data_IF_143623350547
#
_entry.id   IF_143623350547
#
_cell.length_a   1.000
_cell.length_b   1.000
_cell.length_c   1.000
_cell.angle_alpha   90.00
_cell.angle_beta   90.00
_cell.angle_gamma   90.00
#
_symmetry.space_group_name_H-M   'P 1'
#
loop_
_entity.id
_entity.type
_entity.pdbx_description
1 polymer ?
#
# COMPACT_ATOMS: atom_id res chain seq x y z
N UNK A 1 -8.55 -3.60 -28.76
CA UNK A 1 -9.34 -2.93 -27.75
C UNK A 1 -10.90 -4.24 -27.25
N UNK A 2 -9.77 -5.24 -27.35
CA UNK A 2 -11.22 -6.50 -26.23
C UNK A 2 -10.15 -6.76 -24.53
N UNK A 3 -9.00 -6.35 -24.70
CA UNK A 3 -8.19 -6.54 -23.87
C UNK A 3 -8.47 -5.14 -22.85
N UNK A 4 -9.09 -4.30 -23.46
CA UNK A 4 -9.09 -2.83 -22.42
C UNK A 4 -10.60 -2.68 -21.57
N UNK A 5 -11.48 -3.76 -22.47
CA UNK A 5 -12.99 -3.66 -21.51
C UNK A 5 -12.79 -4.72 -20.85
N UNK A 6 -12.48 -5.86 -21.11
CA UNK A 6 -11.88 -7.19 -19.98
C UNK A 6 -11.45 -6.51 -18.52
N UNK A 7 -10.49 -5.66 -19.26
CA UNK A 7 -9.75 -4.91 -17.56
C UNK A 7 -11.00 -3.50 -17.01
N UNK A 8 -11.95 -3.54 -17.43
CA UNK A 8 -12.70 -2.85 -16.56
C UNK A 8 -14.10 -3.76 -15.81
N UNK A 9 -14.10 -5.01 -15.73
CA UNK A 9 -15.32 -5.16 -15.37
C UNK A 9 -14.91 -6.36 -14.34
N UNK A 10 -13.66 -6.29 -13.68
CA UNK A 10 -13.16 -6.82 -12.63
C UNK A 10 -13.08 -6.26 -11.50
N UNK A 11 -13.83 -6.97 -9.97
CA UNK A 11 -13.44 -5.68 -8.73
C UNK A 11 -11.74 -5.76 -8.66
N UNK A 12 -11.88 -4.58 -7.78
CA UNK A 12 -10.71 -3.44 -7.83
C UNK A 12 -9.81 -3.86 -6.25
N UNK A 13 -8.45 -4.19 -5.93
CA UNK A 13 -8.59 -4.35 -4.66
C UNK A 13 -8.80 -2.44 -4.10
N UNK A 14 -9.01 -2.53 -3.03
CA UNK A 14 -8.57 -1.07 -1.81
C UNK A 14 -8.01 -1.65 -1.21
N UNK A 15 -6.94 -1.13 -0.89
CA UNK A 15 -5.61 -1.23 0.13
C UNK A 15 -5.70 0.11 1.46
N UNK A 16 -5.94 0.06 2.14
CA UNK A 16 -6.04 0.61 3.28
C UNK A 16 -4.67 0.96 3.67
N UNK A 17 -4.21 2.10 4.31
CA UNK A 17 -3.08 2.46 5.12
C UNK A 17 -3.52 3.85 6.38
N UNK A 18 -3.61 3.12 6.95
CA UNK A 18 -4.29 3.67 8.18
C UNK A 18 -3.40 4.49 9.03
N UNK A 19 -2.22 4.26 9.13
CA UNK A 19 -1.17 5.54 9.84
C UNK A 19 0.28 5.98 9.38
N UNK A 20 0.50 5.26 8.49
CA UNK A 20 1.96 5.82 8.02
C UNK A 20 3.18 5.91 9.25
N UNK A 21 4.09 6.96 8.53
CA UNK A 21 5.68 7.45 9.50
C UNK A 21 5.17 8.99 9.70
N UNK A 22 4.41 9.69 8.82
CA UNK A 22 4.80 11.00 8.85
C UNK A 22 3.37 11.54 10.04
N UNK A 23 1.96 11.18 9.99
CA UNK A 23 1.15 11.45 10.18
C UNK A 23 1.01 11.73 11.89
N UNK A 24 0.71 12.58 12.75
CA UNK A 24 0.82 12.80 14.15
C UNK A 24 -0.25 13.05 14.59
N UNK A 25 -0.58 12.44 16.25
CA UNK A 25 -1.68 13.40 16.85
C UNK A 25 -2.09 14.98 16.88
N UNK A 26 -0.81 15.55 16.32
CA UNK A 26 -0.83 16.94 16.62
C UNK A 26 -1.27 17.38 14.78
N UNK A 27 -1.09 16.42 13.92
CA UNK A 27 -1.45 16.90 12.61
C UNK A 27 -2.83 16.47 12.53
N UNK A 28 -3.23 15.66 13.15
CA UNK A 28 -4.64 14.93 13.14
C UNK A 28 -5.21 14.05 14.35
N UNK A 29 -5.91 14.34 15.20
CA UNK A 29 -6.74 13.23 16.04
C UNK A 29 -6.67 11.76 15.79
N UNK A 30 -7.13 12.11 14.47
CA UNK A 30 -8.28 10.73 13.92
C UNK A 30 -6.67 9.79 13.56
N UNK A 31 -5.52 9.90 13.53
CA UNK A 31 -4.49 9.16 13.34
C UNK A 31 -4.45 7.82 14.66
N UNK A 32 -4.48 6.53 13.63
CA UNK A 32 -4.47 5.20 14.84
C UNK A 32 -2.81 5.18 14.90
N UNK A 33 -2.45 5.01 15.90
CA UNK A 33 -0.73 4.95 16.52
C UNK A 33 -0.45 3.50 17.52
N UNK A 34 -1.72 3.17 18.29
CA UNK A 34 -1.61 2.17 18.99
C UNK A 34 -2.08 0.67 18.43
N UNK A 35 -1.62 -0.64 18.36
CA UNK A 35 -2.28 -1.39 18.12
C UNK A 35 -3.52 -1.73 18.14
N UNK A 36 -4.35 -1.23 19.13
CA UNK A 36 -5.71 -1.91 19.49
C UNK A 36 -6.61 -0.44 18.87
N UNK A 37 -6.00 0.82 18.59
CA UNK A 37 -7.13 1.72 17.80
C UNK A 37 -6.65 1.59 16.19
N UNK A 38 -5.53 0.88 15.52
CA UNK A 38 -5.72 0.41 14.81
C UNK A 38 -5.98 -1.05 14.36
N UNK A 39 -6.18 -1.68 15.15
CA UNK A 39 -7.23 -2.66 14.82
C UNK A 39 -8.74 -1.86 14.97
N UNK A 40 -9.10 -1.05 15.33
CA UNK A 40 -10.68 -0.92 15.81
C UNK A 40 -10.92 -0.38 14.56
N UNK A 41 -9.77 0.58 13.59
CA UNK A 41 -9.66 1.30 12.61
C UNK A 41 -9.68 0.91 11.09
N UNK A 42 -8.98 -0.47 11.29
CA UNK A 42 -8.98 -1.79 10.55
C UNK A 42 -10.62 -2.24 10.64
N UNK A 43 -11.03 -2.86 11.10
CA UNK A 43 -12.54 -3.35 11.58
C UNK A 43 -13.27 -2.69 10.99
N UNK A 44 -13.62 -1.20 11.22
CA UNK A 44 -14.44 -0.22 10.70
C UNK A 44 -14.39 0.19 9.26
N UNK A 45 -13.35 -0.33 8.67
CA UNK A 45 -13.03 -0.02 7.49
C UNK A 45 -13.10 -1.55 6.39
N UNK A 46 -12.95 -2.62 6.91
CA UNK A 46 -12.86 -3.79 7.07
C UNK A 46 -15.05 -4.45 6.61
N UNK A 47 -15.55 -3.73 7.69
CA UNK A 47 -16.66 -3.33 7.41
C UNK A 47 -17.35 -2.77 6.30
N UNK A 48 -16.74 -2.09 6.12
CA UNK A 48 -17.17 -1.09 4.78
C UNK A 48 -16.70 -2.01 3.70
N UNK A 49 -15.86 -2.31 3.78
CA UNK A 49 -15.12 -2.90 2.32
C UNK A 49 -13.34 -2.98 1.96
N UNK A 50 -12.73 -3.43 3.05
CA UNK A 50 -11.52 -3.42 1.89
C UNK A 50 -10.91 -4.65 1.76
N UNK A 51 -9.62 -4.84 0.90
CA UNK A 51 -9.18 -6.38 0.44
C UNK A 51 -7.63 -6.02 1.39
N UNK A 52 -7.22 -5.39 1.47
CA UNK A 52 -5.94 -5.23 2.26
C UNK A 52 -5.31 -4.25 3.24
N UNK A 53 -4.40 -4.46 4.13
CA UNK A 53 -3.81 -3.55 4.67
C UNK A 53 -2.35 -3.06 4.79
N UNK A 54 -1.86 -1.87 4.43
CA UNK A 54 -0.87 -1.38 4.80
C UNK A 54 -0.40 -0.74 6.21
N UNK A 55 0.52 -1.69 7.29
CA UNK A 55 0.95 -1.10 8.79
C UNK A 55 2.17 -0.93 9.05
N UNK A 56 2.18 0.87 9.54
CA UNK A 56 3.06 0.67 10.02
C UNK A 56 3.42 0.38 11.64
N UNK A 57 4.50 0.25 12.41
CA UNK A 57 4.64 0.15 13.83
C UNK A 57 5.09 1.41 14.30
N UNK A 58 4.29 2.27 15.43
CA UNK A 58 5.08 2.88 16.21
C UNK A 58 5.16 2.50 17.42
N UNK A 59 6.84 3.45 18.19
CA UNK A 59 6.21 2.84 19.86
C UNK A 59 5.11 3.71 20.92
N UNK A 60 5.48 3.49 22.32
CA UNK A 60 4.98 3.80 22.34
C UNK A 60 4.93 5.66 22.67
N UNK A 61 6.00 6.44 22.32
CA UNK A 61 5.94 7.77 22.31
C UNK A 61 5.26 8.07 21.12
N UNK A 62 4.47 6.73 20.08
CA UNK A 62 4.65 7.29 18.48
C UNK A 62 5.15 7.60 17.35
N UNK A 63 6.28 7.32 17.72
CA UNK A 63 7.25 7.23 17.03
C UNK A 63 7.81 6.34 15.87
N UNK A 64 7.73 6.21 14.70
CA UNK A 64 8.46 4.95 13.80
C UNK A 64 8.98 4.15 14.51
N UNK A 65 8.62 2.97 14.28
CA UNK A 65 9.95 1.66 14.89
C UNK A 65 9.77 0.20 13.66
N UNK A 66 11.15 0.04 13.91
CA UNK A 66 10.91 -1.66 12.42
C UNK A 66 10.70 -3.08 13.77
N UNK A 67 10.85 -2.53 14.99
CA UNK A 67 11.01 -3.76 15.31
C UNK A 67 9.51 -4.93 15.38
N UNK A 68 10.06 -6.13 15.48
CA UNK A 68 8.92 -7.12 15.17
C UNK A 68 7.92 -7.33 16.14
N UNK A 69 8.41 -7.15 17.07
CA UNK A 69 7.38 -7.49 18.70
C UNK A 69 6.22 -6.17 18.90
N UNK A 70 7.01 -4.90 18.51
CA UNK A 70 5.58 -4.15 18.04
C UNK A 70 4.62 -4.48 16.81
N UNK A 71 4.90 -4.79 15.89
CA UNK A 71 4.62 -5.83 14.42
C UNK A 71 3.56 -6.57 14.65
N UNK A 72 4.16 -7.62 15.79
CA UNK A 72 3.31 -8.93 16.46
C UNK A 72 2.16 -8.49 16.79
N UNK A 73 1.99 -7.17 17.77
CA UNK A 73 0.72 -6.75 18.49
C UNK A 73 -0.22 -6.25 17.90
N UNK A 74 0.59 -5.47 16.22
CA UNK A 74 -0.57 -4.98 15.63
C UNK A 74 -0.98 -5.90 14.77
N UNK A 75 -0.33 -6.92 14.14
CA UNK A 75 -1.08 -7.77 13.60
C UNK A 75 -1.87 -8.73 14.43
N UNK A 76 -1.72 -9.25 15.22
CA UNK A 76 -2.53 -10.02 16.15
C UNK A 76 -3.81 -9.40 16.65
N UNK A 77 -3.45 -8.12 16.84
CA UNK A 77 -4.89 -7.56 16.96
C UNK A 77 -5.88 -7.20 15.85
N UNK A 78 -4.83 -6.84 14.89
CA UNK A 78 -5.50 -6.57 13.34
C UNK A 78 -6.25 -8.13 13.10
N UNK A 79 -5.84 -8.87 13.29
CA UNK A 79 -6.06 -10.71 12.71
C UNK A 79 -7.57 -10.77 13.57
N UNK A 80 -7.53 -10.58 14.79
CA UNK A 80 -8.90 -10.97 16.06
C UNK A 80 -9.85 -9.83 15.32
N UNK A 81 -9.49 -8.17 15.20
CA UNK A 81 -10.76 -7.52 14.90
C UNK A 81 -11.49 -7.77 13.41
N UNK A 82 -10.18 -8.02 12.51
CA UNK A 82 -10.53 -8.04 10.88
C UNK A 82 -9.47 -9.47 10.86
N UNK A 83 -10.31 -10.46 10.66
CA UNK A 83 -9.42 -11.94 10.75
C UNK A 83 -9.24 -12.00 8.72
N UNK A 84 -10.26 -11.81 7.78
CA UNK A 84 -10.46 -11.86 6.60
C UNK A 84 -8.84 -10.85 5.74
N UNK A 85 -9.17 -9.84 6.21
CA UNK A 85 -8.13 -8.66 5.46
C UNK A 85 -6.51 -9.26 5.58
N UNK A 86 -6.55 -9.01 4.51
CA UNK A 86 -4.95 -9.55 4.06
C UNK A 86 -4.24 -8.28 4.82
N UNK A 87 -2.78 -8.58 5.17
CA UNK A 87 -2.07 -7.63 6.12
C UNK A 87 -1.01 -7.90 5.52
N UNK A 88 -0.36 -6.41 5.01
CA UNK A 88 0.58 -5.79 4.40
C UNK A 88 1.91 -5.04 5.56
N UNK A 89 2.69 -5.55 5.86
CA UNK A 89 4.14 -4.96 7.13
C UNK A 89 4.77 -3.91 6.08
N UNK A 90 4.89 -2.91 6.31
CA UNK A 90 5.86 -1.91 6.00
C UNK A 90 7.50 -2.65 5.71
N UNK A 91 8.12 -2.47 5.20
CA UNK A 91 10.20 -2.19 4.85
C UNK A 91 10.50 -1.33 4.66
N UNK A 92 9.74 0.32 4.67
CA UNK A 92 10.32 1.54 4.43
C UNK A 92 11.52 1.68 4.93
N UNK A 93 12.59 2.36 3.61
CA UNK A 93 13.52 2.72 3.75
C UNK A 93 13.69 4.21 4.55
N UNK A 94 12.65 5.09 4.69
CA UNK A 94 12.83 6.51 4.99
C UNK A 94 13.54 6.63 6.17
N UNK A 95 13.63 5.79 7.25
CA UNK A 95 14.62 6.02 8.48
C UNK A 95 15.81 5.33 8.51
N UNK A 96 15.14 3.93 8.22
CA UNK A 96 16.20 2.90 8.86
C UNK A 96 16.93 2.21 7.28
N UNK A 97 18.14 2.13 6.63
CA UNK A 97 18.67 1.82 5.43
C UNK A 97 18.94 0.30 5.64
N UNK A 98 19.42 0.13 6.91
CA UNK A 98 20.19 -1.32 6.88
C UNK A 98 18.89 -2.23 6.93
N UNK A 99 19.29 -3.65 6.05
CA UNK A 99 18.12 -4.89 5.69
C UNK A 99 17.92 -5.28 7.07
N UNK A 100 18.52 -5.66 7.89
CA UNK A 100 18.40 -6.55 9.03
C UNK A 100 17.03 -5.63 9.80
N UNK A 101 16.85 -4.42 9.84
CA UNK A 101 15.78 -3.63 10.75
C UNK A 101 14.35 -3.84 9.79
N UNK A 102 14.97 -3.32 8.41
CA UNK A 102 13.98 -3.00 7.54
C UNK A 102 13.19 -4.83 7.48
N UNK A 103 13.93 -6.03 7.80
CA UNK A 103 13.43 -6.85 7.64
C UNK A 103 12.95 -7.69 8.51
N UNK A 104 12.74 -7.22 9.84
CA UNK A 104 12.95 -7.42 11.38
C UNK A 104 11.12 -8.09 11.24
N UNK A 105 10.40 -7.17 10.65
CA UNK A 105 8.59 -7.70 10.93
C UNK A 105 8.78 -8.62 9.29
N UNK A 106 9.11 -9.05 8.76
CA UNK A 106 8.94 -10.38 7.79
C UNK A 106 9.74 -11.58 8.70
N UNK A 107 10.22 -11.91 9.94
CA UNK A 107 10.19 -12.63 10.15
C UNK A 107 9.05 -13.87 11.63
N UNK A 108 8.26 -13.00 11.41
CA UNK A 108 6.53 -13.16 12.14
C UNK A 108 6.47 -14.07 11.03
N UNK A 109 5.36 -15.09 12.25
CA UNK A 109 5.50 -16.66 11.91
C UNK A 109 4.21 -17.19 12.48
N UNK A 110 3.71 -18.42 11.77
CA UNK A 110 2.16 -18.86 12.19
C UNK A 110 1.22 -17.99 11.72
N UNK A 111 0.53 -17.67 12.86
CA UNK A 111 -0.92 -16.60 12.48
C UNK A 111 -0.67 -15.00 12.60
N UNK A 112 0.59 -14.75 12.94
CA UNK A 112 1.49 -13.23 12.77
C UNK A 112 1.79 -13.28 11.28
N UNK A 113 2.24 -14.41 11.07
CA UNK A 113 2.95 -13.96 9.58
C UNK A 113 2.02 -12.97 8.36
N UNK A 114 3.11 -11.92 7.92
CA UNK A 114 2.28 -11.22 7.17
C UNK A 114 1.80 -11.59 5.42
N UNK A 115 0.63 -11.62 4.94
CA UNK A 115 0.31 -12.07 3.65
C UNK A 115 1.62 -11.14 2.58
N UNK A 116 1.46 -10.01 2.25
CA UNK A 116 2.47 -9.29 1.80
C UNK A 116 2.89 -8.37 2.51
N UNK A 117 4.47 -8.00 2.04
CA UNK A 117 5.41 -6.91 2.50
C UNK A 117 5.65 -5.62 1.45
N UNK A 118 5.26 -4.40 2.08
CA UNK A 118 6.25 -3.58 1.13
C UNK A 118 7.43 -3.49 0.38
N UNK A 119 7.74 -3.13 -0.81
CA UNK A 119 8.71 -2.85 -1.50
C UNK A 119 9.07 -1.84 -1.99
N UNK A 120 9.88 -0.72 -1.93
CA UNK A 120 10.34 0.42 -2.52
C UNK A 120 11.18 0.03 -3.33
N UNK A 121 10.98 0.20 -5.11
CA UNK A 121 12.02 0.10 -6.00
C UNK A 121 13.04 1.20 -6.11
N UNK A 122 13.28 1.73 -5.54
CA UNK A 122 14.65 2.96 -5.99
C UNK A 122 14.86 3.61 -4.76
N UNK A 123 15.98 4.37 -4.34
CA UNK A 123 15.99 5.31 -3.74
C UNK A 123 15.19 6.50 -4.30
N UNK A 124 14.36 7.52 -3.19
CA UNK A 124 13.76 8.75 -3.62
C UNK A 124 13.72 9.43 -2.96
N UNK A 125 13.34 11.37 -3.07
CA UNK A 125 13.18 12.02 -2.15
C UNK A 125 11.90 12.41 -1.68
N UNK A 126 11.60 12.65 -0.76
CA UNK A 126 10.34 13.16 -0.18
C UNK A 126 10.29 14.70 0.28
N UNK A 127 9.41 15.25 0.81
CA UNK A 127 9.74 16.69 1.12
C UNK A 127 10.26 16.83 2.26
N UNK A 128 10.45 15.76 3.10
CA UNK A 128 10.98 15.46 4.44
C UNK A 128 12.04 14.95 4.58
N UNK A 129 12.99 14.67 3.14
CA UNK A 129 14.17 13.94 3.20
C UNK A 129 13.90 12.62 2.28
N UNK A 130 15.17 12.28 2.04
CA UNK A 130 15.34 10.64 1.90
C UNK A 130 15.09 9.44 1.95
N UNK A 131 14.19 8.40 0.69
CA UNK A 131 14.46 7.38 1.36
C UNK A 131 15.50 6.56 0.72
N UNK A 132 15.89 5.96 1.43
CA UNK A 132 17.08 4.87 0.83
C UNK A 132 17.03 3.66 0.15
N UNK A 133 17.42 3.08 -0.74
CA UNK A 133 16.67 1.81 -1.15
C UNK A 133 17.78 1.56 -2.50
N UNK A 134 18.82 0.92 -1.65
CA UNK A 134 19.76 0.05 -2.51
C UNK A 134 19.54 -0.55 -3.08
N UNK A 135 20.48 -1.11 -4.19
CA UNK A 135 19.58 -2.26 -5.42
C UNK A 135 19.67 -3.35 -4.54
N UNK A 136 20.66 -3.85 -3.88
CA UNK A 136 21.02 -4.83 -3.15
C UNK A 136 20.13 -5.41 -1.82
N UNK A 137 19.57 -4.13 -1.10
CA UNK A 137 19.28 -3.93 0.04
C UNK A 137 17.59 -4.86 -0.73
N UNK A 138 17.26 -4.04 -1.57
CA UNK A 138 15.62 -4.34 -2.51
C UNK A 138 15.51 -5.59 -2.78
N UNK A 139 17.01 -6.16 -3.45
CA UNK A 139 17.28 -7.52 -3.79
C UNK A 139 17.39 -8.81 -2.62
N UNK A 140 18.17 -7.89 -1.52
CA UNK A 140 17.59 -8.73 -0.28
C UNK A 140 16.40 -8.91 0.23
N UNK A 141 15.59 -7.91 0.27
CA UNK A 141 14.29 -7.82 1.11
C UNK A 141 13.54 -8.51 0.07
N UNK A 142 13.32 -8.96 -0.98
CA UNK A 142 12.69 -9.28 -2.18
C UNK A 142 13.08 -11.31 -1.62
N UNK A 143 14.09 -11.54 -1.66
CA UNK A 143 14.43 -12.61 -1.69
C UNK A 143 14.65 -13.50 -0.04
N UNK A 144 14.34 -12.18 1.02
CA UNK A 144 13.84 -12.74 2.11
C UNK A 144 12.19 -12.92 2.73
N UNK A 145 11.28 -12.24 1.42
CA UNK A 145 9.83 -12.27 0.94
C UNK A 145 9.84 -13.88 0.50
N UNK A 146 10.52 -13.60 -0.88
CA UNK A 146 10.27 -15.20 -1.60
C UNK A 146 10.58 -16.48 -0.82
N UNK A 147 11.61 -16.39 0.25
CA UNK A 147 11.99 -17.90 0.87
C UNK A 147 10.85 -17.85 2.41
N UNK A 148 10.56 -16.79 2.58
CA UNK A 148 8.88 -16.85 3.48
C UNK A 148 7.90 -17.07 3.13
N UNK A 149 7.57 -16.87 1.39
CA UNK A 149 6.81 -17.25 1.03
C UNK A 149 5.25 -15.75 1.18
N UNK A 150 5.87 -14.26 1.36
CA UNK A 150 5.42 -13.46 1.58
C UNK A 150 5.47 -12.57 0.28
N UNK A 151 4.22 -12.16 -0.21
CA UNK A 151 4.48 -11.33 -1.17
C UNK A 151 4.69 -9.74 -1.29
N UNK A 152 5.80 -9.85 -2.38
CA UNK A 152 6.03 -8.70 -2.31
C UNK A 152 4.99 -7.04 -2.68
N UNK A 153 4.82 -6.30 -2.03
CA UNK A 153 3.97 -5.24 -2.48
C UNK A 153 4.34 -4.22 -2.95
N UNK A 154 4.97 -4.40 -4.28
CA UNK A 154 5.23 -2.59 -4.92
C UNK A 154 4.83 -1.32 -5.08
N UNK A 155 5.79 -0.65 -4.40
CA UNK A 155 5.50 0.70 -4.24
C UNK A 155 6.38 1.42 -5.35
N UNK A 156 5.93 1.96 -5.84
CA UNK A 156 5.98 2.73 -7.58
C UNK A 156 5.86 4.12 -7.38
N UNK A 157 7.13 4.89 -7.76
CA UNK A 157 6.91 6.50 -7.66
C UNK A 157 7.35 7.08 -8.92
N UNK A 158 8.21 6.12 -9.72
CA UNK A 158 8.29 6.60 -11.06
C UNK A 158 8.84 5.63 -12.13
N UNK A 159 8.82 5.68 -13.44
CA UNK A 159 8.52 5.05 -14.58
C UNK A 159 10.07 4.05 -14.67
N UNK A 160 11.51 4.49 -13.44
CA UNK A 160 12.64 3.95 -13.57
C UNK A 160 12.52 2.08 -12.49
N UNK A 161 11.32 2.47 -11.58
CA UNK A 161 10.72 1.25 -10.39
C UNK A 161 9.82 0.63 -11.50
N UNK A 162 9.04 0.83 -12.66
CA UNK A 162 8.53 0.11 -12.97
C UNK A 162 9.69 -0.97 -13.60
N UNK A 163 10.55 -0.41 -14.42
CA UNK A 163 11.69 -1.08 -15.06
C UNK A 163 12.65 -1.76 -14.09
N UNK A 164 12.10 -1.50 -13.08
CA UNK A 164 13.24 -2.73 -12.05
C UNK A 164 12.35 -3.70 -11.28
N UNK A 165 11.14 -3.58 -11.41
CA UNK A 165 10.26 -4.54 -10.88
C UNK A 165 10.23 -5.79 -12.28
N UNK A 166 10.47 -5.17 -13.64
CA UNK A 166 10.91 -6.54 -14.76
C UNK A 166 11.86 -7.01 -14.38
N UNK A 167 12.95 -6.15 -14.10
CA UNK A 167 14.50 -6.70 -13.68
C UNK A 167 14.32 -7.64 -12.24
N UNK A 168 13.52 -7.48 -11.22
CA UNK A 168 13.25 -8.45 -10.24
C UNK A 168 12.74 -10.02 -10.89
N UNK A 169 11.54 -9.53 -11.94
CA UNK A 169 11.26 -10.55 -12.71
C UNK A 169 11.89 -11.14 -13.32
N UNK A 170 12.68 -10.58 -13.77
CA UNK A 170 13.61 -11.88 -14.71
C UNK A 170 14.97 -12.44 -14.14
N UNK A 171 14.86 -12.02 -12.35
CA UNK A 171 15.83 -12.19 -11.53
C UNK A 171 15.54 -13.61 -10.95
N UNK A 172 14.12 -13.83 -11.11
CA UNK A 172 13.05 -15.19 -10.41
C UNK A 172 12.91 -14.28 -9.32
N UNK A 173 12.83 -13.19 -8.70
CA UNK A 173 13.21 -12.63 -7.14
C UNK A 173 11.06 -11.85 -7.01
N UNK A 174 10.47 -12.29 -8.17
CA UNK A 174 9.27 -12.07 -8.43
C UNK A 174 8.16 -13.00 -9.51
N UNK A 175 8.20 -14.86 -9.08
CA UNK A 175 7.87 -15.06 -9.82
C UNK A 175 6.39 -15.41 -10.01
N UNK A 176 5.57 -14.90 -8.84
CA UNK A 176 4.46 -14.79 -9.49
C UNK A 176 3.58 -13.91 -9.88
N UNK A 177 2.49 -13.16 -9.44
CA UNK A 177 1.62 -12.29 -9.64
C UNK A 177 2.29 -11.20 -8.91
N UNK A 178 2.22 -9.82 -10.20
CA UNK A 178 2.87 -8.40 -9.20
C UNK A 178 1.48 -8.15 -8.67
N UNK A 179 1.88 -7.10 -7.48
CA UNK A 179 1.17 -6.28 -6.67
C UNK A 179 1.73 -5.32 -6.46
N UNK A 180 1.69 -4.19 -6.76
CA UNK A 180 1.49 -2.73 -7.15
C UNK A 180 1.13 -1.67 -6.74
N UNK A 181 1.13 -0.99 -5.99
CA UNK A 181 1.07 0.55 -5.84
C UNK A 181 1.76 1.56 -6.18
N UNK A 182 0.94 2.37 -7.07
CA UNK A 182 1.32 3.48 -8.04
C UNK A 182 1.16 4.68 -7.27
N UNK A 183 2.67 4.93 -7.11
CA UNK A 183 2.16 6.63 -6.31
C UNK A 183 2.62 7.96 -7.35
N UNK A 184 1.11 8.77 -6.82
CA UNK A 184 1.59 10.11 -7.37
C UNK A 184 1.47 11.27 -6.36
N UNK A 185 2.20 12.23 -6.98
CA UNK A 185 2.29 13.47 -6.74
C UNK A 185 3.22 13.55 -5.60
N UNK A 186 4.27 13.06 -5.56
CA UNK A 186 5.31 12.69 -4.46
C UNK A 186 6.58 14.03 -5.19
N UNK A 187 7.43 14.86 -4.52
CA UNK A 187 7.74 16.46 -5.05
C UNK A 187 8.87 15.63 -5.97
N UNK A 188 9.43 14.22 -5.87
CA UNK A 188 10.12 13.43 -6.53
C UNK A 188 9.91 12.03 -7.35
N UNK A 189 8.95 12.37 -8.09
CA UNK A 189 8.12 10.98 -8.94
C UNK A 189 7.16 11.89 -9.40
N UNK A 190 6.33 10.60 -10.15
CA UNK A 190 4.90 10.82 -11.05
C UNK A 190 3.99 11.38 -10.46
N UNK A 191 3.19 12.35 -11.36
CA UNK A 191 2.50 13.05 -11.00
C UNK A 191 0.97 12.70 -11.39
N UNK A 192 -0.21 13.17 -10.58
CA UNK A 192 -1.18 12.66 -11.15
C UNK A 192 -2.23 12.74 -12.51
N UNK A 193 -1.34 12.62 -13.50
CA UNK A 193 -1.98 13.23 -14.45
C UNK A 193 -2.47 11.92 -15.59
N UNK A 194 -3.01 12.43 -16.73
CA UNK A 194 -3.86 11.26 -17.57
C UNK A 194 -2.23 10.31 -18.44
N UNK A 195 -1.29 11.37 -18.74
CA UNK A 195 0.38 11.00 -19.11
C UNK A 195 0.54 9.97 -18.53
N UNK A 196 1.03 10.20 -17.63
CA UNK A 196 1.61 9.66 -16.03
C UNK A 196 1.16 8.67 -15.88
N UNK A 197 -0.22 8.59 -15.63
CA UNK A 197 -0.91 7.41 -14.48
C UNK A 197 -0.85 6.65 -16.13
N UNK A 198 -1.15 6.57 -17.57
CA UNK A 198 -1.36 5.63 -18.22
C UNK A 198 -0.16 5.26 -18.79
N UNK A 199 0.85 6.03 -18.85
CA UNK A 199 2.31 5.20 -19.01
C UNK A 199 2.45 4.35 -18.10
N UNK A 200 2.34 4.81 -16.72
CA UNK A 200 3.27 3.49 -15.82
C UNK A 200 2.02 2.75 -16.30
N UNK A 201 1.07 2.44 -16.31
CA UNK A 201 -0.08 1.33 -16.32
C UNK A 201 0.45 0.74 -17.44
N UNK A 202 0.61 1.48 -18.49
CA UNK A 202 1.01 0.41 -20.01
C UNK A 202 2.31 -0.18 -19.79
N UNK A 203 2.88 0.25 -18.97
CA UNK A 203 4.26 -0.50 -18.63
C UNK A 203 4.54 -1.38 -17.62
N UNK A 204 3.62 -1.84 -16.58
CA UNK A 204 3.67 -2.70 -15.38
C UNK A 204 3.71 -3.98 -16.17
N UNK A 205 3.91 -4.96 -15.42
CA UNK A 205 4.29 -6.54 -15.55
C UNK A 205 2.82 -7.19 -16.11
N UNK A 206 3.02 -7.64 -17.54
CA UNK A 206 1.36 -8.76 -17.69
C UNK A 206 0.85 -8.93 -16.27
N UNK A 207 -0.71 -8.82 -16.58
CA UNK A 207 -1.10 -9.62 -15.41
C UNK A 207 -0.65 -8.99 -13.60
N UNK A 208 -0.64 -7.74 -13.64
CA UNK A 208 -0.22 -7.22 -12.44
C UNK A 208 -1.34 -6.78 -11.96
N UNK A 209 -1.77 -6.77 -10.20
CA UNK A 209 -2.73 -6.66 -9.47
C UNK A 209 -1.83 -4.55 -9.20
N UNK A 210 -3.15 -3.71 -9.16
CA UNK A 210 -2.12 -2.48 -9.36
C UNK A 210 -3.47 -1.78 -8.73
N UNK A 211 -2.85 -1.05 -7.90
CA UNK A 211 -3.65 0.17 -7.27
C UNK A 211 -2.97 1.44 -7.43
N UNK A 212 -4.13 2.71 -7.32
CA UNK A 212 -3.19 4.19 -7.33
C UNK A 212 -3.15 4.53 -6.41
N UNK A 213 -2.00 5.27 -5.88
CA UNK A 213 -1.76 6.12 -4.37
C UNK A 213 -1.82 7.43 -4.66
N UNK A 214 -2.53 7.96 -4.02
CA UNK A 214 -1.98 9.97 -4.46
C UNK A 214 -1.57 10.20 -2.63
N UNK A 215 -0.40 11.30 -2.92
CA UNK A 215 -0.13 11.84 -1.80
C UNK A 215 -0.47 13.26 -1.07
N UNK A 216 -0.93 13.20 -0.13
CA UNK A 216 -1.65 14.71 0.03
C UNK A 216 -2.73 14.79 -0.73
N UNK A 217 -2.74 16.25 -1.42
CA UNK A 217 -3.70 16.59 -2.22
C UNK A 217 -4.18 15.89 -3.74
N UNK A 218 -3.18 15.11 -4.29
CA UNK A 218 -3.15 14.31 -4.45
C UNK A 218 -4.15 12.97 -4.84
N UNK A 219 -4.37 13.19 -3.53
CA UNK A 219 -5.03 11.38 -2.85
C UNK A 219 -6.75 11.20 -4.04
N UNK A 220 -7.63 11.52 -3.86
CA UNK A 220 -9.09 11.66 -4.81
C UNK A 220 -8.48 12.12 -6.31
N UNK A 221 -7.40 12.57 -6.63
CA UNK A 221 -7.38 12.90 -8.21
C UNK A 221 -6.42 11.28 -8.21
N UNK A 222 -5.98 10.56 -8.32
CA UNK A 222 -4.81 9.52 -8.42
C UNK A 222 -6.14 8.33 -8.39
N UNK A 223 -6.51 7.98 -7.29
CA UNK A 223 -8.19 7.18 -7.11
C UNK A 223 -8.73 7.41 -7.98
N UNK A 224 -9.21 8.63 -8.74
CA UNK A 224 -10.32 8.65 -9.54
C UNK A 224 -9.51 8.13 -11.03
N UNK A 225 -8.54 8.57 -11.11
CA UNK A 225 -7.74 8.40 -12.48
C UNK A 225 -7.54 6.85 -12.53
N UNK A 226 -7.12 5.94 -11.36
CA UNK A 226 -6.76 4.64 -10.98
C UNK A 226 -8.62 3.48 -10.90
N UNK A 227 -9.30 4.02 -11.15
CA UNK A 227 -10.56 3.24 -10.68
C UNK A 227 -11.49 3.67 -12.68
N UNK A 228 -10.81 4.88 -13.00
CA UNK A 228 -11.06 4.76 -14.21
C UNK A 228 -10.26 4.15 -15.72
N UNK A 229 -9.19 3.73 -15.37
CA UNK A 229 -8.18 2.71 -16.09
C UNK A 229 -8.13 1.39 -15.35
N UNK A 230 -9.41 1.15 -14.85
CA UNK A 230 -9.13 -0.31 -14.31
C UNK A 230 -8.33 -1.03 -13.33
N UNK A 231 -7.69 0.44 -12.08
CA UNK A 231 -7.00 -0.04 -10.97
C UNK A 231 -7.64 -0.15 -9.62
N UNK A 232 -7.40 -0.42 -8.80
CA UNK A 232 -7.52 -0.52 -7.14
C UNK A 232 -7.38 1.20 -7.10
N UNK A 233 -7.22 0.93 -5.74
CA UNK A 233 -6.91 2.07 -4.76
C UNK A 233 -6.32 2.04 -3.83
N UNK A 234 -5.07 2.52 -3.17
CA UNK A 234 -4.55 2.74 -1.87
C UNK A 234 -5.05 4.17 -1.41
N UNK A 235 -5.75 3.81 -0.13
CA UNK A 235 -6.22 4.78 0.39
C UNK A 235 -6.54 4.82 2.25
N UNK A 236 -5.96 5.79 2.61
CA UNK A 236 -5.86 6.36 4.26
C UNK A 236 -4.90 7.48 4.22
N UNK A 237 -5.01 7.56 6.16
CA UNK A 237 -4.59 8.84 6.71
C UNK A 237 -3.22 9.19 6.41
N UNK A 238 -2.18 7.80 6.13
CA UNK A 238 -0.74 8.04 5.74
C UNK A 238 -0.67 8.62 4.54
N UNK A 239 -1.60 8.69 3.15
CA UNK A 239 -1.05 9.39 2.46
C UNK A 239 -1.88 10.55 2.12
N UNK A 240 -2.85 10.84 2.85
CA UNK A 240 -3.34 12.19 3.12
C UNK A 240 -4.42 12.76 4.39
N UNK A 241 -4.00 13.32 5.29
CA UNK A 241 -5.20 13.91 6.67
C UNK A 241 -6.21 14.27 5.95
N UNK A 242 -6.41 14.92 4.89
CA UNK A 242 -7.49 16.23 4.89
C UNK A 242 -8.93 15.10 3.80
N UNK A 243 -9.96 15.31 4.40
CA UNK A 243 -10.97 14.70 3.29
C UNK A 243 -11.28 15.84 1.99
N UNK A 244 -10.90 17.05 2.07
CA UNK A 244 -11.32 18.03 0.93
C UNK A 244 -10.20 18.63 0.59
N UNK A 245 -9.62 18.93 -0.51
CA UNK A 245 -8.76 19.97 -0.40
C UNK A 245 -8.81 21.58 -0.59
N UNK A 246 -9.19 21.98 -0.04
CA UNK A 246 -9.54 23.41 1.21
C UNK A 246 -8.70 22.99 1.81
N UNK A 247 -8.70 21.86 2.72
CA UNK A 247 -8.07 21.51 3.82
C UNK A 247 -9.01 22.29 4.67
N UNK A 248 -10.12 21.91 4.70
CA UNK A 248 -11.30 22.57 5.84
C UNK A 248 -11.59 21.18 6.67
N UNK A 249 -11.64 20.45 6.41
CA UNK A 249 -12.21 19.02 6.97
C UNK A 249 -10.83 17.84 7.27
N UNK A 250 -10.77 17.77 8.34
CA UNK A 250 -9.85 16.29 8.40
C UNK A 250 -10.69 14.86 8.37
N UNK A 251 -9.48 14.21 7.95
CA UNK A 251 -10.45 13.09 7.22
C UNK A 251 -10.51 11.74 8.41
N UNK A 252 -11.07 10.61 8.63
CA UNK A 252 -10.99 9.74 9.23
C UNK A 252 -10.80 8.46 7.79
N UNK A 253 -10.06 7.31 7.95
CA UNK A 253 -9.58 6.09 7.41
C UNK A 253 -11.29 5.80 7.03
N UNK A 254 -12.12 5.35 7.64
CA UNK A 254 -13.53 4.93 7.41
C UNK A 254 -14.50 5.75 6.38
N UNK A 255 -14.38 6.95 6.83
CA UNK A 255 -14.53 8.34 5.52
C UNK A 255 -14.22 8.31 4.14
N UNK A 256 -12.41 8.00 4.17
CA UNK A 256 -11.77 8.46 3.22
C UNK A 256 -12.53 6.50 2.35
N UNK A 257 -12.26 5.29 2.75
CA UNK A 257 -12.80 4.11 2.61
C UNK A 257 -14.81 4.22 1.95
N UNK A 258 -15.30 5.14 2.56
CA UNK A 258 -16.72 5.03 1.97
C UNK A 258 -16.67 6.19 1.05
N UNK A 259 -15.44 7.39 0.74
CA UNK A 259 -15.72 7.81 -0.33
C UNK A 259 -14.63 7.24 -1.40
N UNK A 260 -14.03 6.00 -1.56
CA UNK A 260 -13.32 5.14 -2.43
C UNK A 260 -14.82 4.17 -3.11
N UNK A 261 -16.00 3.83 -2.39
CA UNK A 261 -16.86 3.05 -2.61
C UNK A 261 -17.78 3.82 -3.01
N UNK A 262 -17.98 5.16 -3.01
CA UNK A 262 -18.52 5.91 -3.88
C UNK A 262 -18.44 6.27 -5.11
N UNK A 263 -16.64 6.29 -4.85
CA UNK A 263 -16.35 6.30 -6.36
C UNK A 263 -16.20 5.04 -7.64
N UNK A 264 -16.37 4.00 -6.83
CA UNK A 264 -16.41 2.70 -7.62
C UNK A 264 -18.14 2.08 -7.99
N UNK A 265 -19.27 3.02 -7.32
CA UNK A 265 -20.17 3.02 -7.31
C UNK A 265 -20.57 3.81 -8.83
N UNK A 266 -20.04 5.24 -8.84
CA UNK A 266 -20.07 5.81 -10.51
C UNK A 266 -19.43 5.17 -11.35
N UNK A 267 -18.56 4.73 -11.33
CA UNK A 267 -17.68 3.55 -12.85
C UNK A 267 -18.21 2.32 -12.23
N UNK A 268 -19.75 1.49 -11.63
CA UNK A 268 -20.05 0.40 -11.94
C UNK A 268 -19.34 -0.34 -11.42
N UNK A 269 -18.02 -0.38 -10.90
CA UNK A 269 -17.41 -1.40 -10.05
C UNK A 269 -17.25 -1.56 -8.25
N UNK A 270 -16.62 -3.07 -8.79
CA UNK A 270 -16.78 -3.56 -7.16
C UNK A 270 -15.80 -3.85 -6.26
N UNK A 271 -15.96 -3.61 -5.29
CA UNK A 271 -14.60 -3.66 -4.35
C UNK A 271 -13.67 -4.95 -4.27
N UNK A 272 -13.27 -5.85 -4.42
CA UNK A 272 -12.22 -7.03 -4.45
C UNK A 272 -12.31 -7.41 -3.04
N UNK A 273 -12.62 -9.11 -3.02
CA UNK A 273 -12.96 -9.33 -1.39
C UNK A 273 -11.67 -9.48 -1.14
N UNK A 274 -10.98 -9.82 0.57
CA UNK A 274 -9.91 -10.19 0.29
C UNK A 274 -9.44 -11.70 0.12
N UNK A 275 -10.08 -12.84 -0.26
CA UNK A 275 -10.02 -14.14 -0.61
C UNK A 275 -9.70 -14.39 -1.75
N UNK A 276 -10.16 -13.23 -2.80
CA UNK A 276 -10.30 -12.77 -4.09
C UNK A 276 -8.87 -12.59 -4.90
N UNK A 277 -7.93 -11.58 -3.97
CA UNK A 277 -6.66 -10.98 -4.01
C UNK A 277 -5.82 -12.46 -3.50
N UNK A 278 -6.19 -12.98 -2.29
CA UNK A 278 -5.67 -14.13 -1.40
C UNK A 278 -5.00 -15.21 -2.77
N UNK A 279 -6.29 -15.98 -3.29
CA UNK A 279 -6.46 -16.54 -4.42
C UNK A 279 -5.51 -16.62 -5.59
N UNK A 280 -5.31 -15.18 -6.19
CA UNK A 280 -4.91 -14.50 -7.47
C UNK A 280 -3.03 -14.55 -6.94
N UNK A 281 -2.83 -13.96 -4.92
CA UNK A 281 -1.72 -14.43 -4.92
C UNK A 281 -0.71 -15.55 -5.04
N UNK A 282 -1.72 -16.99 -4.87
CA UNK A 282 -1.26 -18.27 -5.03
C UNK A 282 -1.06 -18.74 -6.60
N UNK A 283 -1.98 -17.90 -7.81
CA UNK A 283 -1.56 -18.36 -9.19
C UNK A 283 -0.32 -17.89 -9.78
#
# INVERSE_FOLDING_TARGET
MPALLSALDGAVPIVLAPTGMVPTRAMTPHVPLTPDEIATDVAAAAAIGITSVHLHARDADGVPTWEREVYARIVGAVREAAPDVLINVSTSGRTWSELEKRADALALDGDLKPDLASLTLSSLNFIGGASVNEPETIRGLARIMLDRGIVPELEIFDLGMVNFAHVLKKEGLLPGPVVANLFFGNVAGMQATLPEVGLAVERLPDGATWSGAGLGDFQLTAQSLAVAAGGGVRVGLEDGIWFDRARTRLATNPMLVERVHRLLDVHDRVAMKPDELRARLHE
#
